data_IF_932308123486
#
_entry.id   IF_932308123486
#
_cell.length_a   1.000
_cell.length_b   1.000
_cell.length_c   1.000
_cell.angle_alpha   90.00
_cell.angle_beta   90.00
_cell.angle_gamma   90.00
#
_symmetry.space_group_name_H-M   'P 1'
#
loop_
_entity.id
_entity.type
_entity.pdbx_description
1 polymer ?
#
# COMPACT_ATOMS: atom_id res chain seq x y z
N UNK A 1 -2.31 32.13 3.64
CA UNK A 1 -1.28 32.63 3.02
C UNK A 1 0.01 31.78 3.16
N UNK A 2 -0.03 30.94 2.07
CA UNK A 2 0.73 29.77 1.62
C UNK A 2 2.45 29.87 2.03
N UNK A 3 2.87 29.12 3.22
CA UNK A 3 4.00 28.91 3.69
C UNK A 3 4.79 27.73 2.61
N UNK A 4 3.71 27.49 1.25
CA UNK A 4 4.65 26.13 0.54
C UNK A 4 5.21 26.61 -0.75
N UNK A 5 5.28 28.35 -0.49
CA UNK A 5 6.10 28.69 -2.01
C UNK A 5 7.27 29.39 -1.23
N UNK A 6 8.06 29.05 -0.58
CA UNK A 6 9.33 29.59 -0.19
C UNK A 6 10.37 27.97 0.85
N UNK A 7 10.12 26.99 0.48
CA UNK A 7 10.59 25.75 1.05
C UNK A 7 12.02 25.67 0.21
N UNK A 8 13.40 26.11 0.60
CA UNK A 8 14.29 25.51 0.54
C UNK A 8 14.38 23.78 0.30
N UNK A 9 15.74 23.19 -0.73
CA UNK A 9 15.47 21.85 -0.48
C UNK A 9 16.20 21.21 0.75
N UNK A 10 16.86 22.30 1.32
CA UNK A 10 17.61 21.87 3.06
C UNK A 10 16.42 21.78 3.88
N UNK A 11 15.18 22.39 3.28
CA UNK A 11 14.26 22.43 4.56
C UNK A 11 13.47 21.53 4.34
N UNK A 12 13.48 20.48 2.76
CA UNK A 12 13.07 19.40 2.63
C UNK A 12 12.96 18.22 3.32
N UNK A 13 14.03 17.99 3.52
CA UNK A 13 14.74 16.99 4.04
C UNK A 13 14.63 17.15 5.83
N UNK A 14 14.96 18.43 6.49
CA UNK A 14 14.46 18.90 7.76
C UNK A 14 13.38 18.53 8.46
N UNK A 15 12.25 18.97 7.30
CA UNK A 15 10.77 18.70 7.34
C UNK A 15 10.04 17.45 7.30
N UNK A 16 10.73 16.39 6.15
CA UNK A 16 10.11 14.78 6.54
C UNK A 16 10.83 14.26 7.54
N UNK A 17 12.58 14.70 8.27
CA UNK A 17 13.14 14.03 9.04
C UNK A 17 12.00 14.20 10.49
N UNK A 18 11.85 15.52 10.56
CA UNK A 18 10.22 16.18 11.81
C UNK A 18 9.74 15.21 11.87
N UNK A 19 8.41 15.11 10.63
CA UNK A 19 7.68 14.77 10.34
C UNK A 19 7.41 12.87 10.79
N UNK A 20 8.69 12.41 10.25
CA UNK A 20 9.21 11.11 10.75
C UNK A 20 9.38 11.17 11.97
N UNK A 21 9.96 11.82 12.32
CA UNK A 21 10.14 11.62 14.20
C UNK A 21 8.80 11.75 14.86
N UNK A 22 8.16 12.93 14.99
CA UNK A 22 6.32 13.24 14.87
C UNK A 22 5.20 11.79 15.16
N UNK A 23 5.75 11.10 13.98
CA UNK A 23 5.12 9.60 13.95
C UNK A 23 5.72 8.71 14.70
N UNK A 24 7.16 8.98 15.30
CA UNK A 24 8.15 7.45 16.10
C UNK A 24 8.64 6.79 15.21
N UNK A 25 9.05 7.40 13.74
CA UNK A 25 9.55 6.99 12.67
C UNK A 25 11.29 7.20 13.61
N UNK A 26 11.90 6.15 13.58
CA UNK A 26 13.71 6.84 13.20
C UNK A 26 14.25 6.29 11.62
N UNK A 27 14.07 7.43 10.72
CA UNK A 27 14.99 6.73 9.37
C UNK A 27 16.24 6.37 9.64
N UNK A 28 16.09 5.25 9.10
CA UNK A 28 17.26 3.95 8.91
C UNK A 28 18.05 5.10 7.74
N UNK A 29 19.51 3.82 7.48
CA UNK A 29 20.42 4.40 6.29
C UNK A 29 20.02 4.76 4.88
N UNK A 30 18.87 3.65 4.32
CA UNK A 30 18.33 3.22 3.38
C UNK A 30 17.29 4.25 2.91
N UNK A 31 16.26 5.17 4.25
CA UNK A 31 15.61 5.74 4.16
C UNK A 31 16.18 7.45 4.08
N UNK A 32 17.47 7.30 4.48
CA UNK A 32 18.28 8.68 4.67
C UNK A 32 18.65 8.87 2.79
N UNK A 33 18.99 7.91 2.05
CA UNK A 33 19.75 7.63 1.20
C UNK A 33 18.51 8.28 0.17
N UNK A 34 17.80 7.80 0.00
CA UNK A 34 15.82 7.86 -0.68
C UNK A 34 15.95 9.63 -0.30
N UNK A 35 15.93 10.27 0.86
CA UNK A 35 15.81 11.82 1.08
C UNK A 35 16.76 12.26 0.08
N UNK A 36 17.60 11.95 0.46
CA UNK A 36 18.75 12.78 -0.84
C UNK A 36 18.29 12.71 -2.46
N UNK A 37 17.99 11.63 -2.74
CA UNK A 37 17.07 11.24 -3.88
C UNK A 37 16.06 12.03 -4.09
N UNK A 38 14.88 12.30 -3.38
CA UNK A 38 14.03 13.21 -3.35
C UNK A 38 14.00 14.48 -3.29
N UNK A 39 15.59 14.75 -2.43
CA UNK A 39 15.95 16.45 -2.23
C UNK A 39 16.25 16.64 -3.95
N UNK A 40 17.06 15.77 -4.88
CA UNK A 40 17.73 16.29 -5.95
C UNK A 40 16.18 16.40 -6.88
N UNK A 41 15.36 15.00 -6.93
CA UNK A 41 14.19 15.57 -7.45
C UNK A 41 13.96 16.85 -7.35
N UNK A 42 13.29 17.06 -5.98
CA UNK A 42 12.68 18.12 -5.62
C UNK A 42 13.07 19.33 -6.22
N UNK A 43 14.61 19.51 -5.98
CA UNK A 43 15.49 20.44 -6.99
C UNK A 43 15.37 20.72 -8.72
N UNK A 44 15.57 19.54 -9.12
CA UNK A 44 14.67 19.41 -10.40
C UNK A 44 13.36 19.80 -10.96
N UNK A 45 12.44 19.46 -10.52
CA UNK A 45 10.93 20.35 -10.76
C UNK A 45 10.55 21.53 -10.12
N UNK A 46 11.49 22.35 -8.89
CA UNK A 46 11.52 23.30 -8.30
C UNK A 46 12.29 24.41 -9.35
N UNK A 47 13.60 24.11 -9.79
CA UNK A 47 13.88 25.10 -10.20
C UNK A 47 13.65 25.76 -11.80
N UNK A 48 13.83 26.70 -12.13
CA UNK A 48 12.78 27.21 -13.24
C UNK A 48 13.96 27.87 -13.71
N UNK A 49 14.19 27.71 -15.26
CA UNK A 49 15.41 27.70 -15.67
C UNK A 49 15.18 29.64 -16.31
N UNK A 50 16.38 30.23 -16.52
CA UNK A 50 16.20 31.80 -16.47
C UNK A 50 15.63 31.94 -17.50
N UNK A 51 14.67 33.04 -17.81
CA UNK A 51 13.46 33.69 -18.50
C UNK A 51 14.04 33.48 -20.52
N UNK A 52 15.16 34.04 -20.70
CA UNK A 52 16.17 33.74 -21.72
C UNK A 52 16.15 32.34 -22.34
N UNK A 53 16.39 30.86 -21.37
CA UNK A 53 16.69 30.06 -21.39
C UNK A 53 15.08 29.24 -22.01
N UNK A 54 14.23 29.77 -21.57
CA UNK A 54 12.76 29.24 -21.72
C UNK A 54 12.17 29.13 -23.26
N UNK A 55 12.57 30.10 -24.23
CA UNK A 55 12.18 30.17 -25.39
C UNK A 55 13.29 29.46 -26.40
N UNK A 56 14.57 28.74 -25.43
CA UNK A 56 15.12 27.37 -26.77
C UNK A 56 15.80 26.72 -26.47
N UNK A 57 15.39 26.57 -25.08
CA UNK A 57 15.57 24.95 -23.98
C UNK A 57 14.34 24.12 -24.11
N UNK A 58 14.82 23.11 -25.05
CA UNK A 58 13.79 21.77 -24.77
C UNK A 58 13.40 21.14 -23.14
N UNK A 59 12.62 21.11 -22.20
CA UNK A 59 12.73 20.82 -21.17
C UNK A 59 13.50 19.54 -20.82
N UNK A 60 14.45 20.07 -19.89
CA UNK A 60 15.30 18.82 -19.73
C UNK A 60 14.56 17.77 -18.86
N UNK A 61 14.83 16.23 -19.32
CA UNK A 61 14.61 15.30 -19.13
C UNK A 61 14.61 15.07 -17.28
N UNK A 62 13.56 14.86 -16.38
CA UNK A 62 13.82 15.20 -15.40
C UNK A 62 14.03 13.79 -14.63
N UNK A 63 15.18 13.34 -13.99
CA UNK A 63 15.08 11.53 -13.83
C UNK A 63 14.37 11.03 -12.56
N UNK A 64 12.90 10.60 -12.88
CA UNK A 64 12.42 10.25 -11.85
C UNK A 64 13.08 9.13 -10.69
N UNK A 65 12.42 8.28 -9.45
CA UNK A 65 12.85 7.49 -8.76
C UNK A 65 11.72 6.46 -8.11
N UNK A 66 12.51 5.54 -8.29
CA UNK A 66 12.21 3.94 -8.37
C UNK A 66 12.60 3.28 -6.86
N UNK A 67 11.71 3.73 -5.65
CA UNK A 67 11.64 3.48 -4.34
C UNK A 67 11.01 1.80 -4.67
N UNK A 68 12.17 1.23 -4.13
CA UNK A 68 11.82 -0.11 -3.84
C UNK A 68 12.41 -1.19 -2.30
N UNK A 69 11.47 -2.49 -2.03
CA UNK A 69 12.14 -2.60 -1.09
C UNK A 69 10.97 -3.99 -0.40
N UNK A 70 11.25 -4.34 0.57
CA UNK A 70 10.15 -4.92 0.99
C UNK A 70 8.96 -4.46 1.67
N UNK A 71 7.78 -4.91 1.91
CA UNK A 71 6.95 -4.31 3.13
C UNK A 71 7.17 -3.65 3.98
N UNK A 72 6.30 -2.34 4.53
CA UNK A 72 6.72 -1.92 5.49
C UNK A 72 8.14 -1.20 6.00
N UNK A 73 8.99 -0.58 4.54
CA UNK A 73 10.07 0.04 4.73
C UNK A 73 9.70 1.47 4.43
N UNK A 74 8.72 2.21 4.74
CA UNK A 74 8.44 3.31 4.41
C UNK A 74 8.29 4.12 2.72
N UNK A 75 8.08 2.86 1.88
CA UNK A 75 8.23 3.97 0.82
C UNK A 75 6.97 4.53 0.45
N UNK A 76 5.96 4.13 0.37
CA UNK A 76 4.27 4.86 0.48
C UNK A 76 4.53 6.24 1.37
N UNK A 77 4.95 6.08 1.99
CA UNK A 77 5.40 6.75 3.17
C UNK A 77 5.84 8.27 2.71
N UNK A 78 7.13 7.73 2.31
CA UNK A 78 8.15 8.65 1.55
C UNK A 78 8.05 9.32 0.64
N UNK A 79 6.96 8.65 -0.16
CA UNK A 79 6.50 9.37 -1.70
C UNK A 79 5.65 9.78 -1.41
N UNK A 80 4.58 10.04 0.08
CA UNK A 80 3.18 10.75 0.28
C UNK A 80 3.53 12.35 0.69
N UNK A 81 4.40 12.21 1.57
CA UNK A 81 4.73 12.69 2.48
C UNK A 81 5.96 14.13 1.20
N UNK A 82 6.96 13.57 0.26
CA UNK A 82 7.52 13.81 -0.83
C UNK A 82 6.11 14.73 -2.24
N UNK A 83 5.18 13.96 -2.06
CA UNK A 83 4.05 14.76 -2.89
C UNK A 83 3.51 16.03 -2.40
N UNK A 84 3.25 15.76 -0.64
CA UNK A 84 2.13 16.88 -0.47
C UNK A 84 3.31 17.94 -0.40
N UNK A 85 4.52 17.80 -0.35
CA UNK A 85 5.66 19.04 0.23
C UNK A 85 6.00 20.08 -1.17
N UNK A 86 6.38 18.84 -2.25
CA UNK A 86 7.01 19.56 -3.91
C UNK A 86 5.57 20.69 -4.25
N UNK A 87 6.00 22.11 -4.64
CA UNK A 87 5.37 23.05 -4.57
C UNK A 87 4.67 23.40 -6.16
N UNK A 88 3.75 22.23 -6.65
CA UNK A 88 3.50 21.85 -7.99
C UNK A 88 2.62 21.65 -8.06
N UNK A 89 1.62 22.67 -8.82
CA UNK A 89 0.72 22.27 -9.16
C UNK A 89 0.23 21.03 -9.74
N UNK A 90 0.69 20.84 -11.01
CA UNK A 90 0.36 19.99 -11.91
C UNK A 90 1.30 18.59 -11.05
N UNK A 91 0.61 17.66 -10.50
CA UNK A 91 0.92 16.84 -9.66
C UNK A 91 -0.22 15.39 -10.00
N UNK A 92 0.11 14.52 -9.70
CA UNK A 92 -0.83 13.13 -9.70
C UNK A 92 -0.40 12.48 -8.93
N UNK A 93 -0.69 11.71 -7.57
CA UNK A 93 -0.59 10.51 -6.53
C UNK A 93 -2.22 9.46 -6.95
N UNK A 94 -1.55 8.47 -7.61
CA UNK A 94 -2.59 7.32 -7.58
C UNK A 94 -2.02 5.68 -7.37
N UNK A 95 -2.60 5.38 -6.85
CA UNK A 95 -1.90 3.62 -7.12
C UNK A 95 -2.18 2.92 -8.68
N UNK A 96 -1.33 2.17 -9.08
CA UNK A 96 -0.83 1.80 -10.45
C UNK A 96 -1.90 0.95 -11.09
N UNK A 97 -2.79 0.36 -9.94
CA UNK A 97 -3.88 -0.48 -10.51
C UNK A 97 -4.96 0.34 -10.82
N UNK A 98 -5.69 1.53 -10.29
CA UNK A 98 -6.19 2.59 -10.59
C UNK A 98 -5.91 3.49 -11.81
N UNK A 99 -5.12 3.90 -11.76
CA UNK A 99 -4.12 4.33 -13.14
C UNK A 99 -4.50 3.33 -14.00
N UNK A 100 -3.45 1.94 -14.40
CA UNK A 100 -4.11 1.17 -15.70
C UNK A 100 -5.39 1.10 -15.90
N UNK A 101 -6.32 1.02 -14.65
CA UNK A 101 -7.93 1.05 -14.73
C UNK A 101 -8.32 2.28 -16.01
N UNK A 102 -7.65 3.25 -15.63
CA UNK A 102 -8.24 4.93 -16.17
C UNK A 102 -7.35 4.61 -17.33
N UNK A 103 -6.20 4.55 -17.89
CA UNK A 103 -5.58 4.01 -19.40
C UNK A 103 -6.79 3.27 -20.25
N UNK A 104 -7.40 2.03 -19.09
CA UNK A 104 -8.35 1.05 -20.18
C UNK A 104 -9.52 1.51 -20.22
N UNK A 105 -9.75 2.64 -19.65
CA UNK A 105 -11.01 3.34 -20.24
C UNK A 105 -11.02 4.43 -21.01
N UNK A 106 -10.36 5.52 -20.98
CA UNK A 106 -9.82 6.13 -21.96
C UNK A 106 -9.47 5.22 -23.25
N UNK A 107 -8.93 4.01 -23.54
CA UNK A 107 -8.12 3.05 -24.53
C UNK A 107 -9.73 2.95 -25.33
N UNK A 108 -10.99 2.40 -24.95
CA UNK A 108 -12.14 2.30 -25.08
C UNK A 108 -12.69 3.58 -25.74
N UNK A 109 -12.74 4.69 -24.74
CA UNK A 109 -13.21 6.00 -25.90
C UNK A 109 -12.59 6.45 -26.93
N UNK A 110 -11.03 6.09 -27.21
CA UNK A 110 -9.85 6.38 -28.24
C UNK A 110 -10.31 5.45 -29.33
N UNK A 111 -11.09 4.38 -29.29
CA UNK A 111 -11.04 3.44 -30.59
C UNK A 111 -11.37 3.83 -31.40
N UNK A 112 -10.46 3.46 -32.88
CA UNK A 112 -10.87 3.86 -34.26
C UNK A 112 -9.69 4.95 -34.22
N UNK A 113 -9.06 5.52 -33.45
CA UNK A 113 -7.82 6.31 -33.69
C UNK A 113 -6.39 5.94 -33.67
N UNK A 114 -5.77 6.10 -34.80
CA UNK A 114 -4.19 5.70 -35.10
C UNK A 114 -3.39 5.60 -33.93
N UNK A 115 -3.11 6.02 -33.38
CA UNK A 115 -2.50 5.80 -31.66
C UNK A 115 -2.79 6.21 -30.68
N UNK A 116 -3.72 5.75 -30.17
CA UNK A 116 -4.43 5.96 -28.49
C UNK A 116 -3.84 5.93 -27.59
N UNK A 117 -2.78 5.03 -27.22
CA UNK A 117 -1.84 5.25 -26.21
C UNK A 117 -0.81 6.47 -26.18
N UNK A 118 -0.27 6.28 -27.25
CA UNK A 118 0.53 8.02 -27.51
C UNK A 118 -0.55 9.47 -27.08
N UNK A 119 -2.13 9.62 -27.85
CA UNK A 119 -2.57 10.70 -27.24
C UNK A 119 -2.69 10.51 -25.65
N UNK A 120 -3.16 9.05 -25.10
CA UNK A 120 -3.32 9.10 -23.48
C UNK A 120 -2.22 9.77 -22.98
N UNK A 121 -0.79 9.37 -22.93
CA UNK A 121 0.55 9.63 -22.57
C UNK A 121 0.69 11.40 -22.78
N UNK A 122 0.11 11.79 -23.41
CA UNK A 122 0.19 13.38 -24.30
C UNK A 122 -0.65 14.20 -23.38
N UNK A 123 -1.66 13.55 -23.00
CA UNK A 123 -2.61 14.74 -22.46
C UNK A 123 -2.39 13.76 -20.83
N UNK A 124 -1.56 13.06 -20.10
CA UNK A 124 -1.53 13.18 -19.00
C UNK A 124 -0.23 13.77 -18.69
N UNK A 125 0.56 14.41 -20.11
CA UNK A 125 1.63 14.78 -19.49
C UNK A 125 1.62 16.57 -19.98
N UNK A 126 0.67 16.78 -20.32
CA UNK A 126 -0.02 18.18 -20.68
C UNK A 126 -0.89 18.31 -19.08
N UNK A 127 -1.33 17.75 -18.58
CA UNK A 127 -2.24 17.84 -16.90
C UNK A 127 -0.97 18.02 -15.88
N UNK A 128 0.17 16.94 -16.22
CA UNK A 128 0.97 16.14 -15.30
C UNK A 128 2.28 16.56 -15.27
N UNK A 129 2.98 17.35 -14.96
CA UNK A 129 4.49 17.37 -14.16
C UNK A 129 5.31 16.09 -13.30
N UNK A 130 4.34 15.64 -12.32
CA UNK A 130 5.17 14.82 -11.36
C UNK A 130 3.40 14.18 -11.13
N UNK A 131 4.09 12.41 -11.58
CA UNK A 131 3.02 11.56 -11.54
C UNK A 131 3.98 10.85 -10.43
N UNK A 132 3.08 10.31 -9.18
CA UNK A 132 3.42 9.42 -8.25
C UNK A 132 2.40 7.96 -8.40
N UNK A 133 3.46 6.77 -8.47
CA UNK A 133 2.55 5.67 -9.03
C UNK A 133 3.18 4.63 -7.50
N UNK A 134 1.97 4.44 -6.91
CA UNK A 134 1.93 3.55 -5.53
C UNK A 134 2.02 2.34 -6.06
N UNK A 135 2.33 1.39 -5.66
CA UNK A 135 2.52 -0.12 -5.32
C UNK A 135 2.26 -0.42 -6.85
N UNK A 136 3.52 -0.06 -7.58
CA UNK A 136 3.86 -0.49 -9.06
C UNK A 136 4.30 -1.76 -9.06
N UNK A 137 3.30 -2.70 -9.34
CA UNK A 137 3.31 -4.07 -9.50
C UNK A 137 2.24 -4.67 -11.09
N UNK A 138 2.74 -5.39 -11.59
CA UNK A 138 2.34 -5.97 -12.96
C UNK A 138 2.13 -7.42 -12.68
N UNK A 139 0.58 -7.62 -12.62
CA UNK A 139 0.24 -9.26 -13.27
C UNK A 139 -0.72 -9.48 -14.36
N UNK A 140 -1.15 -8.26 -14.89
CA UNK A 140 -1.70 -8.96 -16.17
C UNK A 140 -1.38 -8.63 -17.25
N UNK A 141 -1.47 -9.20 -18.34
CA UNK A 141 -0.52 -9.10 -19.63
C UNK A 141 -0.95 -7.71 -20.49
N UNK A 142 -2.14 -7.54 -20.08
CA UNK A 142 -3.06 -6.35 -20.85
C UNK A 142 -2.00 -5.06 -20.03
N UNK A 143 -1.82 -5.08 -18.81
CA UNK A 143 -0.96 -4.08 -18.19
C UNK A 143 0.45 -3.71 -19.06
N UNK A 144 1.07 -5.12 -19.17
CA UNK A 144 2.64 -5.83 -19.58
C UNK A 144 2.71 -4.57 -20.66
N UNK A 145 1.40 -5.17 -21.48
CA UNK A 145 1.50 -5.04 -23.02
C UNK A 145 1.58 -3.27 -23.47
N UNK A 146 1.22 -2.45 -23.16
CA UNK A 146 0.62 -1.39 -22.79
C UNK A 146 1.94 -0.08 -21.91
N UNK A 147 2.76 -1.14 -21.24
CA UNK A 147 3.27 -0.22 -20.15
C UNK A 147 4.24 0.52 -20.88
N UNK A 148 5.09 -0.31 -21.50
CA UNK A 148 6.02 0.29 -22.75
C UNK A 148 5.55 1.76 -23.16
N UNK A 149 4.82 2.02 -24.35
CA UNK A 149 4.40 2.21 -24.90
C UNK A 149 4.06 3.86 -24.13
N UNK A 150 3.40 3.97 -22.88
CA UNK A 150 2.66 4.55 -21.51
C UNK A 150 4.17 5.54 -21.25
N UNK A 151 4.92 4.46 -20.88
CA UNK A 151 6.60 4.75 -20.71
C UNK A 151 7.16 5.79 -21.20
N UNK A 152 7.24 5.18 -22.64
CA UNK A 152 7.78 6.74 -23.69
C UNK A 152 7.09 7.77 -23.79
N UNK A 153 5.78 7.75 -23.37
CA UNK A 153 5.03 9.29 -23.89
C UNK A 153 5.24 9.67 -22.98
N UNK A 154 5.16 9.20 -21.80
CA UNK A 154 4.81 10.17 -20.05
C UNK A 154 6.59 10.75 -20.02
N UNK A 155 7.64 9.90 -20.51
CA UNK A 155 8.78 10.22 -19.93
C UNK A 155 9.02 10.69 -21.38
N UNK A 156 8.71 10.90 -22.79
CA UNK A 156 8.94 11.73 -23.69
C UNK A 156 8.36 12.94 -23.17
N UNK A 157 7.16 13.20 -22.95
CA UNK A 157 6.52 14.34 -22.71
C UNK A 157 6.85 15.06 -21.47
N UNK A 158 7.69 14.62 -20.90
CA UNK A 158 8.34 15.35 -19.62
C UNK A 158 7.84 14.97 -18.20
N UNK A 159 7.34 14.05 -17.86
CA UNK A 159 6.60 13.52 -16.44
C UNK A 159 7.73 13.14 -15.62
N UNK A 160 7.98 13.47 -14.73
CA UNK A 160 8.69 12.94 -13.59
C UNK A 160 7.96 11.72 -12.96
N UNK A 161 8.81 10.42 -12.93
CA UNK A 161 7.92 9.51 -12.26
C UNK A 161 8.67 9.38 -10.98
N UNK A 162 7.61 9.66 -9.92
CA UNK A 162 7.92 8.43 -8.41
C UNK A 162 6.98 7.39 -8.44
N UNK A 163 7.98 6.15 -8.18
CA UNK A 163 7.05 4.55 -8.08
C UNK A 163 7.89 4.06 -6.91
N UNK A 164 6.87 3.67 -6.07
CA UNK A 164 6.93 2.70 -5.02
C UNK A 164 7.08 0.82 -5.79
N UNK A 165 7.87 -0.06 -5.04
CA UNK A 165 7.62 -1.19 -5.29
C UNK A 165 7.54 -2.09 -4.21
N UNK A 166 7.41 -3.27 -4.35
CA UNK A 166 8.16 -4.52 -3.55
C UNK A 166 8.93 -5.28 -4.40
N UNK A 167 9.41 -4.98 -6.03
CA UNK A 167 10.30 -5.85 -6.25
C UNK A 167 11.23 -4.49 -7.12
N UNK A 168 12.21 -5.31 -7.37
CA UNK A 168 13.47 -4.70 -8.37
C UNK A 168 12.88 -4.51 -9.69
N UNK A 169 13.13 -3.46 -10.47
CA UNK A 169 12.80 -3.94 -12.21
C UNK A 169 12.82 -5.16 -12.59
N UNK A 170 13.83 -5.46 -12.14
CA UNK A 170 14.10 -6.50 -13.25
C UNK A 170 13.16 -8.23 -12.69
N UNK A 171 12.71 -7.91 -11.62
CA UNK A 171 11.76 -8.53 -11.33
C UNK A 171 10.37 -8.61 -11.35
N UNK A 172 9.96 -7.48 -12.07
CA UNK A 172 8.63 -7.17 -12.24
C UNK A 172 8.01 -8.22 -13.45
N UNK A 173 7.32 -8.68 -13.40
CA UNK A 173 6.37 -9.49 -13.90
C UNK A 173 7.21 -11.33 -14.42
N UNK A 174 8.08 -11.47 -13.75
CA UNK A 174 8.97 -12.44 -13.66
C UNK A 174 8.07 -13.57 -14.55
N UNK A 175 7.16 -13.95 -14.26
CA UNK A 175 6.57 -15.21 -14.84
C UNK A 175 5.66 -15.11 -15.65
N UNK A 176 5.28 -14.03 -15.93
CA UNK A 176 4.22 -13.36 -16.82
C UNK A 176 4.06 -13.95 -18.26
N UNK A 177 3.48 -14.32 -19.23
CA UNK A 177 3.32 -14.74 -20.37
C UNK A 177 3.64 -13.63 -21.15
N UNK A 178 4.52 -13.37 -22.15
CA UNK A 178 5.81 -13.23 -22.89
C UNK A 178 6.33 -11.85 -22.69
N UNK A 179 6.71 -12.12 -21.53
CA UNK A 179 7.59 -11.77 -20.68
C UNK A 179 8.85 -10.55 -21.27
N UNK A 180 9.48 -11.31 -22.39
CA UNK A 180 10.19 -10.59 -23.34
C UNK A 180 9.63 -9.21 -24.15
N UNK A 181 8.35 -8.73 -24.06
CA UNK A 181 7.68 -8.08 -24.69
C UNK A 181 7.49 -6.72 -23.59
N UNK A 182 7.59 -7.10 -21.97
CA UNK A 182 7.65 -6.00 -21.01
C UNK A 182 9.22 -5.80 -20.71
N UNK A 183 9.95 -6.21 -21.06
CA UNK A 183 11.24 -6.18 -21.07
C UNK A 183 11.63 -5.26 -21.40
N UNK A 184 11.63 -4.27 -22.56
CA UNK A 184 12.18 -3.24 -22.99
C UNK A 184 11.41 -1.86 -22.20
N UNK A 185 10.11 -2.09 -21.16
CA UNK A 185 9.63 -1.22 -19.96
C UNK A 185 10.63 -1.21 -18.95
N UNK A 186 11.17 -2.05 -18.55
CA UNK A 186 11.89 -2.24 -17.25
C UNK A 186 13.04 -1.52 -18.05
N UNK A 187 13.51 -1.42 -18.94
CA UNK A 187 14.97 -1.01 -19.04
C UNK A 187 15.08 0.66 -19.22
N UNK A 188 13.76 0.99 -20.04
CA UNK A 188 12.99 2.18 -19.99
C UNK A 188 13.20 2.66 -18.08
N UNK A 189 12.36 1.91 -17.30
CA UNK A 189 12.33 2.37 -15.43
C UNK A 189 14.26 2.37 -15.50
N UNK A 190 14.65 1.62 -15.88
CA UNK A 190 16.13 1.48 -15.14
C UNK A 190 16.99 2.73 -15.70
N UNK A 191 16.67 3.27 -16.64
CA UNK A 191 17.01 4.63 -17.34
C UNK A 191 16.93 5.32 -17.38
N UNK A 192 15.45 5.91 -16.81
CA UNK A 192 15.14 7.16 -16.66
C UNK A 192 14.71 7.23 -15.03
N UNK A 193 15.17 6.34 -14.40
CA UNK A 193 14.31 6.27 -12.86
C UNK A 193 15.81 6.17 -12.18
N UNK A 194 15.93 6.68 -11.10
CA UNK A 194 16.80 6.08 -10.13
C UNK A 194 16.03 5.40 -8.90
N UNK A 195 16.98 4.14 -9.25
CA UNK A 195 17.06 3.07 -8.25
C UNK A 195 17.21 3.39 -7.13
N UNK A 196 16.36 3.26 -6.39
CA UNK A 196 16.10 3.53 -4.49
C UNK A 196 16.06 2.14 -4.07
N UNK A 197 16.67 1.61 -3.17
CA UNK A 197 16.39 0.36 -2.25
C UNK A 197 16.74 0.77 -0.93
N UNK A 198 15.31 0.55 -0.74
CA UNK A 198 15.20 0.63 0.91
C UNK A 198 15.13 -1.14 1.85
N UNK A 199 15.84 -1.22 1.81
CA UNK A 199 16.98 -2.21 2.33
C UNK A 199 17.01 -1.84 4.49
N UNK A 200 16.60 -1.02 4.40
CA UNK A 200 16.92 -0.88 6.07
C UNK A 200 16.14 -2.19 7.20
N UNK A 201 16.98 -2.86 7.96
CA UNK A 201 16.74 -3.91 9.24
C UNK A 201 15.54 -3.83 9.83
N UNK A 202 14.66 -2.44 9.27
CA UNK A 202 13.95 -2.32 10.08
C UNK A 202 12.61 -2.33 9.34
N UNK A 203 11.77 -3.54 9.97
CA UNK A 203 10.11 -3.13 9.11
C UNK A 203 9.32 -2.33 10.43
N UNK A 204 9.11 -1.64 10.22
CA UNK A 204 8.07 -0.59 10.65
C UNK A 204 6.77 -1.26 11.18
N UNK A 205 6.51 -1.19 10.77
CA UNK A 205 4.76 -2.35 10.72
C UNK A 205 5.26 -3.42 11.80
N UNK A 206 6.02 -4.45 11.89
CA UNK A 206 6.23 -4.84 12.74
C UNK A 206 6.90 -4.58 14.06
N UNK A 207 7.71 -3.34 14.33
CA UNK A 207 7.82 -2.65 15.11
C UNK A 207 6.12 -2.19 15.88
N UNK A 208 5.85 -1.31 14.97
CA UNK A 208 4.17 -0.69 15.34
C UNK A 208 3.44 -2.23 15.82
N UNK A 209 2.90 -2.97 14.92
CA UNK A 209 2.66 -4.89 15.59
C UNK A 209 3.01 -4.98 17.15
N UNK A 210 4.73 -5.04 16.87
CA UNK A 210 5.26 -5.37 18.33
C UNK A 210 4.75 -4.61 19.17
N UNK A 211 4.69 -3.16 19.21
CA UNK A 211 4.56 -2.24 20.36
C UNK A 211 3.22 -2.14 20.76
N UNK A 212 1.97 -2.47 19.75
CA UNK A 212 0.85 -2.47 19.80
C UNK A 212 0.16 -3.51 20.27
N UNK A 213 0.67 -4.79 20.33
CA UNK A 213 0.50 -5.71 20.07
C UNK A 213 -0.86 -6.48 19.21
N UNK A 214 -1.11 -7.97 19.41
CA UNK A 214 -1.91 -8.20 17.91
C UNK A 214 -3.00 -8.97 18.04
N UNK A 215 -3.28 -9.18 19.83
CA UNK A 215 -4.01 -9.88 20.40
C UNK A 215 -4.46 -9.24 22.03
N UNK A 216 -5.67 -8.61 22.19
CA UNK A 216 -5.87 -8.00 22.88
C UNK A 216 -7.17 -8.73 23.86
N UNK A 217 -7.40 -8.68 25.36
CA UNK A 217 -7.80 -9.14 25.81
C UNK A 217 -8.14 -9.32 27.87
N UNK A 218 -9.16 -8.71 28.55
CA UNK A 218 -10.29 -9.09 28.22
C UNK A 218 -11.14 -7.81 27.09
N UNK A 219 -12.62 -7.95 26.77
CA UNK A 219 -13.24 -6.57 26.18
C UNK A 219 -13.53 -5.84 26.93
N UNK A 220 -12.60 -4.94 26.77
CA UNK A 220 -12.17 -3.39 27.62
C UNK A 220 -12.05 -2.23 27.17
N UNK A 221 -11.87 -1.02 27.85
CA UNK A 221 -11.46 0.05 27.15
C UNK A 221 -10.14 -0.18 26.88
N UNK A 222 -9.26 -1.15 27.76
CA UNK A 222 -7.81 -0.86 27.10
C UNK A 222 -7.21 -1.62 25.96
N UNK A 223 -8.31 -2.66 25.45
CA UNK A 223 -8.50 -3.24 24.42
C UNK A 223 -8.76 -2.46 22.98
N UNK A 224 -9.77 -1.90 23.80
CA UNK A 224 -10.01 -0.86 22.42
C UNK A 224 -9.22 0.46 21.69
N UNK A 225 -8.76 0.89 22.85
CA UNK A 225 -7.71 1.76 22.89
C UNK A 225 -6.04 1.14 22.46
N UNK A 226 -6.44 -0.37 22.67
CA UNK A 226 -5.08 -0.73 21.82
C UNK A 226 -5.22 -1.06 20.21
N UNK A 227 -6.48 -1.24 20.05
CA UNK A 227 -7.18 -1.46 18.43
C UNK A 227 -6.87 0.07 17.91
N UNK A 228 -7.31 0.79 18.74
CA UNK A 228 -7.39 2.10 18.02
C UNK A 228 -5.67 2.61 17.96
N UNK A 229 -4.66 2.20 18.80
CA UNK A 229 -3.46 2.64 17.99
C UNK A 229 -3.24 2.07 17.44
N UNK A 230 -3.18 0.95 17.32
CA UNK A 230 -2.75 -0.20 15.95
C UNK A 230 -3.22 0.07 14.91
N UNK A 231 -5.37 0.26 14.63
CA UNK A 231 -5.15 1.14 13.22
C UNK A 231 -4.13 2.69 12.92
N UNK A 232 -4.06 3.31 13.66
CA UNK A 232 -3.46 4.20 13.96
C UNK A 232 -2.06 4.27 13.14
N UNK A 233 -1.30 3.52 13.71
CA UNK A 233 0.04 3.18 13.79
C UNK A 233 0.21 2.13 12.19
N UNK A 234 -0.54 1.22 11.80
CA UNK A 234 -0.57 0.42 10.89
C UNK A 234 -1.26 1.34 9.31
N UNK A 235 -2.22 2.35 9.71
CA UNK A 235 -2.62 3.14 8.47
C UNK A 235 -2.20 4.68 8.08
N UNK A 236 -1.32 4.62 9.10
CA UNK A 236 -0.39 5.76 8.94
C UNK A 236 -1.26 6.89 9.13
N UNK A 237 -2.45 7.03 9.83
CA UNK A 237 -2.96 8.01 10.36
C UNK A 237 -4.92 7.13 10.93
N UNK A 238 -5.70 8.16 11.21
CA UNK A 238 -6.89 7.76 11.11
C UNK A 238 -7.50 6.79 10.62
N UNK A 239 -7.32 7.27 9.26
CA UNK A 239 -8.33 6.41 7.58
C UNK A 239 -9.76 7.33 8.01
N UNK A 240 -10.45 6.19 7.31
CA UNK A 240 -12.04 7.04 7.19
C UNK A 240 -13.43 6.15 7.83
N UNK A 241 -13.57 6.45 8.68
CA UNK A 241 -14.69 5.70 9.65
C UNK A 241 -15.90 5.51 8.88
N UNK A 242 -16.80 4.53 9.51
CA UNK A 242 -17.94 3.91 9.23
C UNK A 242 -18.02 4.14 7.81
N UNK A 243 -16.84 2.96 7.10
CA UNK A 243 -17.52 3.15 6.02
C UNK A 243 -18.32 1.47 5.49
N UNK A 244 -19.05 1.72 4.14
CA UNK A 244 -19.68 0.53 3.80
C UNK A 244 -18.43 0.23 2.48
N UNK A 245 -18.68 -1.21 2.94
CA UNK A 245 -17.44 -2.16 1.42
C UNK A 245 -18.59 -3.40 0.89
N UNK A 246 -18.14 -3.19 -0.52
CA UNK A 246 -18.66 -4.17 -1.09
C UNK A 246 -17.76 -5.49 -1.29
N UNK A 247 -18.25 -6.30 -0.39
CA UNK A 247 -17.44 -7.83 -0.78
C UNK A 247 -18.00 -9.24 -2.03
N UNK A 248 -17.70 -9.55 -2.15
CA UNK A 248 -18.63 -10.08 -3.20
C UNK A 248 -19.66 -9.90 -3.76
N UNK A 249 -19.94 -8.45 -4.21
CA UNK A 249 -21.43 -8.24 -4.30
C UNK A 249 -22.40 -7.87 -2.81
N UNK A 250 -21.76 -8.13 -1.63
CA UNK A 250 -22.41 -8.14 -0.39
C UNK A 250 -21.98 -6.75 0.26
N UNK A 251 -22.81 -5.92 0.99
CA UNK A 251 -22.21 -5.16 1.57
C UNK A 251 -22.20 -5.43 3.04
N UNK A 252 -20.62 -5.02 3.44
CA UNK A 252 -19.67 -5.19 4.62
C UNK A 252 -19.62 -3.45 5.45
N UNK A 253 -20.03 -3.79 6.58
CA UNK A 253 -19.83 -1.93 7.28
C UNK A 253 -18.66 -2.45 8.61
N UNK A 254 -17.68 -1.57 7.53
CA UNK A 254 -16.49 -1.29 8.31
C UNK A 254 -16.42 -0.46 9.83
N UNK A 255 -15.43 -0.40 10.31
CA UNK A 255 -15.80 0.91 11.61
C UNK A 255 -14.49 1.70 11.16
N UNK A 256 -13.41 1.45 10.41
CA UNK A 256 -12.54 2.64 9.27
C UNK A 256 -11.86 1.57 8.78
N UNK A 257 -11.46 2.63 7.56
CA UNK A 257 -10.55 2.11 6.40
C UNK A 257 -9.39 2.98 6.41
N UNK A 258 -8.42 2.12 5.32
CA UNK A 258 -7.37 3.19 5.06
C UNK A 258 -6.97 2.50 3.95
N UNK A 259 -6.14 2.66 3.17
CA UNK A 259 -5.43 2.06 2.28
C UNK A 259 -4.37 0.35 2.81
N UNK A 260 -4.92 -0.12 2.61
CA UNK A 260 -3.91 -2.08 3.03
C UNK A 260 -4.73 -1.95 4.37
N UNK A 261 -5.37 -1.24 5.27
CA UNK A 261 -5.77 -1.33 6.42
C UNK A 261 -7.47 -1.05 6.63
N UNK A 262 -7.84 -2.36 7.06
CA UNK A 262 -9.54 -1.87 7.15
C UNK A 262 -9.83 -2.92 9.12
N UNK A 263 -10.56 -1.93 9.55
CA UNK A 263 -11.57 -2.71 10.93
C UNK A 263 -12.97 -2.68 11.12
N UNK A 264 -12.79 -4.57 11.35
CA UNK A 264 -14.56 -4.50 11.82
C UNK A 264 -14.63 -4.63 12.42
N UNK A 265 -16.22 -5.22 13.21
CA UNK A 265 -16.64 -5.90 14.36
C UNK A 265 -16.76 -7.25 14.76
N UNK A 266 -16.27 -8.09 15.02
CA UNK A 266 -16.78 -9.72 14.59
C UNK A 266 -18.06 -9.73 13.80
N UNK A 267 -19.06 -9.24 14.60
CA UNK A 267 -20.16 -9.61 14.19
C UNK A 267 -20.71 -9.47 12.45
N UNK A 268 -20.01 -8.64 11.86
CA UNK A 268 -20.02 -8.08 10.75
C UNK A 268 -19.26 -9.07 10.08
N UNK A 269 -18.29 -9.66 10.11
CA UNK A 269 -17.37 -10.74 9.61
C UNK A 269 -17.95 -12.41 9.76
N UNK A 270 -18.17 -12.74 10.99
CA UNK A 270 -18.85 -14.05 11.45
C UNK A 270 -20.05 -14.06 11.61
N UNK A 271 -21.26 -12.71 12.04
CA UNK A 271 -22.28 -13.24 12.48
C UNK A 271 -23.32 -13.37 11.65
N UNK A 272 -23.15 -12.79 10.12
CA UNK A 272 -23.85 -13.32 9.15
C UNK A 272 -23.81 -13.79 8.02
N UNK A 273 -24.41 -14.06 6.91
CA UNK A 273 -23.92 -15.42 6.18
C UNK A 273 -22.78 -14.81 5.32
N UNK A 274 -21.47 -15.14 5.22
CA UNK A 274 -20.34 -14.92 4.93
C UNK A 274 -19.67 -15.93 4.12
N UNK A 275 -18.65 -16.10 3.22
CA UNK A 275 -18.38 -17.27 3.17
C UNK A 275 -16.26 -16.94 3.27
N UNK A 276 -15.98 -18.38 2.39
CA UNK A 276 -14.28 -18.12 2.37
C UNK A 276 -14.20 -17.36 1.30
N UNK A 277 -15.20 -17.06 0.15
CA UNK A 277 -14.56 -15.93 -1.12
C UNK A 277 -14.70 -14.83 -0.43
N UNK A 278 -15.26 -14.09 0.57
CA UNK A 278 -15.47 -12.86 1.31
C UNK A 278 -13.73 -12.69 1.82
N UNK A 279 -13.83 -13.79 2.76
CA UNK A 279 -12.24 -13.26 3.19
C UNK A 279 -11.37 -13.52 2.10
N UNK A 280 -11.38 -14.49 1.46
CA UNK A 280 -10.78 -13.94 0.17
C UNK A 280 -10.02 -12.54 -0.21
N UNK A 281 -11.43 -12.42 -0.79
CA UNK A 281 -11.38 -10.91 -1.12
C UNK A 281 -11.01 -9.78 -0.20
N UNK A 282 -11.03 -10.17 1.12
CA UNK A 282 -10.71 -9.38 2.26
C UNK A 282 -9.36 -8.86 2.21
N UNK A 283 -8.87 -10.56 2.08
CA UNK A 283 -7.64 -10.93 2.34
C UNK A 283 -6.41 -10.42 0.94
N UNK A 284 -6.87 -10.21 -0.42
CA UNK A 284 -6.38 -9.75 -1.20
C UNK A 284 -6.29 -7.85 -1.01
N UNK A 285 -7.50 -7.37 -0.36
CA UNK A 285 -7.26 -5.96 -0.25
C UNK A 285 -6.76 -5.23 0.09
N UNK A 286 -6.07 -6.08 1.69
CA UNK A 286 -5.94 -5.33 2.83
C UNK A 286 -5.09 -6.31 3.34
N UNK A 287 -3.77 -5.71 3.94
CA UNK A 287 -2.72 -6.58 4.42
C UNK A 287 -2.67 -6.61 6.17
N UNK A 288 -3.69 -5.77 6.46
CA UNK A 288 -3.77 -5.84 7.90
C UNK A 288 -5.19 -5.76 8.12
N UNK A 289 -5.90 -6.58 8.70
CA UNK A 289 -7.11 -6.40 9.15
C UNK A 289 -7.45 -6.49 10.47
N UNK A 290 -8.62 -5.77 11.19
CA UNK A 290 -8.46 -5.67 12.93
C UNK A 290 -9.98 -6.30 12.82
N UNK A 291 -10.21 -6.99 13.89
CA UNK A 291 -11.75 -8.18 14.13
C UNK A 291 -11.84 -7.47 15.79
N UNK A 292 -12.87 -6.93 16.15
CA UNK A 292 -13.32 -6.26 17.61
C UNK A 292 -14.40 -6.95 17.78
N UNK A 293 -13.85 -7.36 18.91
CA UNK A 293 -15.61 -7.95 20.30
C UNK A 293 -15.23 -10.03 19.60
N UNK A 294 -14.67 -10.73 19.61
CA UNK A 294 -14.08 -11.76 19.70
C UNK A 294 -14.78 -12.75 20.61
N UNK A 295 -16.10 -13.14 20.43
CA UNK A 295 -16.30 -13.79 22.08
C UNK A 295 -15.74 -15.18 21.79
N UNK A 296 -15.74 -16.22 23.43
CA UNK A 296 -15.64 -17.43 23.52
C UNK A 296 -16.28 -17.94 23.12
N UNK A 297 -15.76 -18.88 22.17
CA UNK A 297 -16.56 -19.66 21.53
C UNK A 297 -17.17 -20.66 22.32
N UNK A 298 -18.56 -20.89 22.22
CA UNK A 298 -19.56 -22.08 22.97
C UNK A 298 -20.45 -22.64 22.20
N UNK A 299 -21.44 -23.68 21.91
CA UNK A 299 -22.18 -24.40 21.49
C UNK A 299 -23.22 -23.37 20.95
N UNK A 300 -23.96 -22.66 20.73
CA UNK A 300 -24.58 -21.88 20.63
C UNK A 300 -23.88 -20.85 19.29
N UNK A 301 -23.15 -20.71 19.10
CA UNK A 301 -22.01 -20.16 18.23
C UNK A 301 -21.20 -21.10 16.78
N UNK A 302 -21.91 -21.49 17.11
CA UNK A 302 -21.31 -23.04 16.19
C UNK A 302 -21.42 -22.21 14.41
N UNK A 303 -22.02 -21.84 14.51
CA UNK A 303 -21.91 -21.37 12.50
C UNK A 303 -20.67 -20.09 12.58
N UNK A 304 -20.92 -19.09 13.62
CA UNK A 304 -20.02 -17.74 13.97
C UNK A 304 -18.54 -18.71 14.28
N UNK A 305 -18.16 -19.45 14.73
CA UNK A 305 -16.91 -20.08 14.84
C UNK A 305 -16.69 -20.78 14.07
N UNK A 306 -17.20 -21.18 13.11
CA UNK A 306 -16.87 -22.50 12.04
C UNK A 306 -16.44 -21.13 11.03
N UNK A 307 -17.29 -19.68 10.85
CA UNK A 307 -16.69 -18.83 9.77
C UNK A 307 -15.39 -17.92 10.11
N UNK A 308 -15.04 -17.87 11.40
CA UNK A 308 -14.24 -17.28 12.16
C UNK A 308 -13.20 -18.26 11.90
N UNK A 309 -12.96 -19.85 11.73
CA UNK A 309 -12.26 -20.31 11.55
C UNK A 309 -11.92 -20.20 9.84
N UNK A 310 -12.55 -20.43 8.89
CA UNK A 310 -12.57 -20.14 7.50
C UNK A 310 -11.79 -18.95 7.25
N UNK A 311 -11.87 -17.61 7.92
CA UNK A 311 -11.06 -16.34 8.33
C UNK A 311 -9.68 -16.57 8.69
N UNK A 312 -9.36 -17.39 9.64
CA UNK A 312 -8.08 -17.35 10.13
C UNK A 312 -7.38 -18.04 9.11
N UNK A 313 -7.75 -18.99 8.58
CA UNK A 313 -7.49 -20.24 7.54
C UNK A 313 -7.05 -19.21 6.66
N UNK A 314 -7.88 -18.56 5.77
CA UNK A 314 -7.51 -17.56 4.59
C UNK A 314 -6.83 -16.72 4.52
N UNK A 315 -6.48 -15.52 6.11
CA UNK A 315 -6.10 -14.77 6.37
C UNK A 315 -4.36 -15.21 6.64
N UNK A 316 -4.48 -16.36 7.81
CA UNK A 316 -2.38 -17.28 8.02
C UNK A 316 -2.29 -17.37 6.35
N UNK A 317 -3.08 -18.24 5.24
CA UNK A 317 -2.37 -18.47 4.23
C UNK A 317 -2.12 -17.62 3.16
N UNK A 318 -2.41 -16.48 3.36
CA UNK A 318 -1.99 -14.92 2.98
C UNK A 318 -1.01 -14.19 3.34
N UNK A 319 -0.79 -14.40 4.59
CA UNK A 319 0.45 -13.34 5.66
C UNK A 319 -0.66 -12.05 6.09
N UNK A 320 -1.98 -12.37 6.21
CA UNK A 320 -2.27 -11.15 6.59
C UNK A 320 -2.07 -10.79 8.44
N UNK A 321 -2.00 -9.76 8.57
CA UNK A 321 -1.66 -9.16 9.33
C UNK A 321 -3.30 -9.25 10.71
N UNK A 322 -3.54 -9.86 11.46
CA UNK A 322 -4.62 -10.07 11.91
C UNK A 322 -4.35 -9.37 13.46
N UNK A 323 -5.26 -8.52 13.88
CA UNK A 323 -5.11 -7.77 15.03
C UNK A 323 -6.78 -8.01 15.59
N UNK A 324 -6.46 -8.42 16.99
CA UNK A 324 -7.52 -9.05 17.29
C UNK A 324 -8.03 -9.09 18.76
N UNK A 325 -9.44 -8.26 19.37
CA UNK A 325 -9.82 -8.46 20.44
C UNK A 325 -10.91 -9.34 21.11
N UNK A 326 -10.74 -10.16 21.94
CA UNK A 326 -11.29 -11.38 21.91
C UNK A 326 -11.73 -11.06 23.79
N UNK A 327 -13.01 -11.98 24.27
CA UNK A 327 -13.21 -12.31 25.24
C UNK A 327 -12.17 -12.55 26.47
N UNK A 328 -11.12 -13.63 25.98
CA UNK A 328 -10.40 -14.52 26.80
C UNK A 328 -9.03 -14.70 25.86
N UNK A 329 -8.12 -15.00 26.52
CA UNK A 329 -6.69 -15.38 26.07
C UNK A 329 -7.14 -16.58 24.79
N UNK A 330 -5.93 -16.68 23.32
CA UNK A 330 -6.51 -17.23 22.00
C UNK A 330 -6.25 -18.84 22.49
N UNK A 331 -5.41 -19.52 23.36
CA UNK A 331 -5.77 -20.36 23.87
C UNK A 331 -6.76 -21.23 24.40
N UNK A 332 -7.59 -20.00 25.36
CA UNK A 332 -9.05 -20.49 25.94
C UNK A 332 -9.83 -20.14 25.04
N UNK A 333 -9.69 -19.50 23.49
CA UNK A 333 -11.18 -19.25 23.00
C UNK A 333 -11.77 -20.03 22.82
N UNK A 334 -11.60 -21.19 22.51
CA UNK A 334 -12.29 -22.61 22.31
C UNK A 334 -12.55 -23.11 23.50
N UNK A 335 -12.32 -23.51 24.42
CA UNK A 335 -12.52 -24.61 26.04
C UNK A 335 -13.59 -24.64 26.29
N UNK A 336 -14.80 -23.74 25.59
CA UNK A 336 -16.02 -24.57 26.08
C UNK A 336 -16.95 -25.24 24.92
N UNK A 337 -15.88 -25.41 23.97
CA UNK A 337 -16.73 -26.23 22.71
C UNK A 337 -15.75 -27.85 22.99
N UNK A 338 -16.55 -28.75 22.12
CA UNK A 338 -15.61 -30.19 22.07
C UNK A 338 -14.19 -29.45 20.61
N UNK A 339 -12.65 -30.39 21.23
CA UNK A 339 -12.07 -29.75 20.48
C UNK A 339 -11.86 -31.16 18.92
N UNK A 340 -11.69 -30.38 17.90
CA UNK A 340 -11.49 -30.88 16.61
C UNK A 340 -10.75 -30.35 15.95
N UNK A 341 -9.78 -31.46 15.21
CA UNK A 341 -8.74 -30.81 14.20
C UNK A 341 -8.85 -29.46 13.75
N UNK A 342 -10.01 -29.24 13.34
CA UNK A 342 -9.70 -27.79 12.54
C UNK A 342 -9.54 -26.67 13.63
N UNK A 343 -10.49 -27.33 15.03
CA UNK A 343 -10.31 -26.39 16.17
C UNK A 343 -8.80 -25.99 16.66
N UNK A 344 -8.30 -27.39 16.43
CA UNK A 344 -6.69 -27.15 17.30
C UNK A 344 -5.90 -26.38 16.21
N UNK A 345 -6.28 -26.59 15.07
CA UNK A 345 -5.40 -25.97 13.59
C UNK A 345 -5.44 -24.64 14.16
N UNK A 346 -6.78 -23.83 14.22
CA UNK A 346 -6.90 -22.95 14.26
C UNK A 346 -6.03 -21.94 15.68
N UNK A 347 -6.70 -22.68 16.61
CA UNK A 347 -5.95 -22.30 17.79
C UNK A 347 -4.38 -22.09 17.65
N UNK A 348 -3.77 -23.05 16.74
CA UNK A 348 -2.09 -22.84 16.58
C UNK A 348 -2.04 -21.81 15.50
N UNK A 349 -2.81 -21.19 14.49
CA UNK A 349 -2.62 -20.58 13.61
C UNK A 349 -2.63 -18.89 14.52
N UNK A 350 -3.43 -19.18 15.18
CA UNK A 350 -3.90 -17.87 15.90
C UNK A 350 -2.67 -17.19 16.92
N UNK A 351 -1.83 -18.55 17.48
CA UNK A 351 -0.83 -18.29 18.30
C UNK A 351 0.37 -17.66 17.24
N UNK A 352 0.86 -18.70 16.21
CA UNK A 352 2.06 -18.12 15.39
C UNK A 352 1.77 -16.84 14.53
N UNK A 353 0.64 -16.42 14.36
CA UNK A 353 0.62 -15.22 13.65
C UNK A 353 0.27 -14.34 14.75
N UNK A 354 0.74 -14.48 15.90
CA UNK A 354 1.62 -13.21 16.82
C UNK A 354 2.74 -13.23 17.31
N UNK A 355 3.61 -14.00 16.59
CA UNK A 355 5.21 -14.26 16.44
C UNK A 355 6.11 -13.33 15.78
N UNK A 356 6.41 -12.72 15.99
CA UNK A 356 7.34 -11.93 15.18
C UNK A 356 7.82 -12.25 13.54
N UNK A 357 8.23 -13.73 13.88
CA UNK A 357 8.87 -14.27 12.15
C UNK A 357 7.36 -14.19 11.72
N UNK A 358 6.17 -14.77 11.80
CA UNK A 358 4.88 -14.60 10.97
C UNK A 358 4.63 -13.03 10.96
N UNK A 359 4.97 -11.80 11.58
CA UNK A 359 4.15 -10.32 11.57
C UNK A 359 5.49 -9.68 10.29
N UNK A 360 6.86 -10.95 10.24
CA UNK A 360 7.06 -10.36 9.23
C UNK A 360 7.61 -10.89 7.77
N UNK A 361 6.43 -11.95 7.49
CA UNK A 361 5.95 -12.54 5.92
C UNK A 361 5.41 -11.29 5.41
N UNK A 362 5.70 -11.26 3.72
CA UNK A 362 5.21 -10.34 3.29
C UNK A 362 3.63 -11.11 2.80
N UNK A 363 3.17 -9.95 3.02
CA UNK A 363 1.50 -10.46 2.57
C UNK A 363 1.21 -10.92 0.86
N UNK A 364 0.46 -12.08 0.85
CA UNK A 364 0.19 -12.52 -0.61
C UNK A 364 -1.10 -11.97 -0.95
N UNK A 365 -0.70 -10.76 -2.13
CA UNK A 365 -2.22 -10.57 -2.76
C UNK A 365 -3.23 -11.50 -3.27
#
# INVERSE_FOLDING_TARGET
>A
MDRASEMSSADLIATLSAIAHERGIALDRAQQRALQSLKRLYNDLTQTPPAWLRLFARPRPVRGIYLWGAVGRGKSFLMDEFYRLVPIERKQRVHFHRFMQSVHYSLRDLQGQEDPLRAIAARIAGETRLLCLDEFHITDIGDAMLMRRLLEGLLSGGVALVTTSNQHPDALYEHGLQRAQFVPAIELIKSHLELVELDGDADYRLRALTRAGVYHHPLDAAAEQAQEAGFVAMADGPGEAAQSLEIEGREVHARRVAPGVVWFDFAELCGGPRGTADYIELARRYHTILVSGVPQFQPALRDSMRRFTWLVDEFYDRHVNLMLSAETEAERLYDRVSSTPDIERTRSRLIEMRSAEYLSLPHLA
#
